data_IF_294663126699
#
_entry.id   IF_294663126699
#
_cell.length_a   1.000
_cell.length_b   1.000
_cell.length_c   1.000
_cell.angle_alpha   90.00
_cell.angle_beta   90.00
_cell.angle_gamma   90.00
#
_symmetry.space_group_name_H-M   'P 1'
#
loop_
_entity.id
_entity.type
_entity.pdbx_description
1 polymer ?
#
# COMPACT_ATOMS: atom_id res chain seq x y z
N UNK A 1 -13.08 -8.53 1.98
CA UNK A 1 -13.16 -7.04 2.96
C UNK A 1 -13.06 -7.30 4.08
N UNK A 2 -11.87 -6.62 4.33
CA UNK A 2 -11.96 -6.51 6.31
C UNK A 2 -11.94 -4.70 6.38
N UNK A 3 -13.04 -4.47 7.47
CA UNK A 3 -12.65 -3.32 7.74
C UNK A 3 -12.12 -3.29 9.41
N UNK A 4 -11.59 -2.30 9.83
CA UNK A 4 -10.74 -2.38 11.31
C UNK A 4 -11.33 -1.10 11.46
N UNK A 5 -12.35 -1.45 12.61
CA UNK A 5 -12.08 0.24 13.47
C UNK A 5 -11.30 0.68 14.67
N UNK A 6 -10.75 1.74 14.84
CA UNK A 6 -9.71 2.22 15.73
C UNK A 6 -9.78 3.31 16.34
N UNK A 7 -9.74 3.57 17.81
CA UNK A 7 -10.48 4.66 18.73
C UNK A 7 -9.52 4.56 20.02
N UNK A 8 -9.22 5.69 20.77
CA UNK A 8 -8.89 5.85 21.27
C UNK A 8 -9.65 6.49 22.54
N UNK A 9 -9.42 5.57 23.79
CA UNK A 9 -10.37 6.02 24.94
C UNK A 9 -10.73 4.64 25.64
N UNK A 10 -10.77 4.72 27.34
CA UNK A 10 -10.89 3.95 27.71
C UNK A 10 -12.64 3.38 27.59
N UNK A 11 -12.93 2.21 27.72
CA UNK A 11 -13.96 1.75 27.45
C UNK A 11 -15.01 1.06 28.26
N UNK A 12 -16.42 1.15 28.50
CA UNK A 12 -17.09 0.41 29.43
C UNK A 12 -17.42 -0.69 28.77
N UNK A 13 -16.98 -1.98 29.69
CA UNK A 13 -17.38 -3.18 28.74
C UNK A 13 -18.47 -3.67 28.14
N UNK A 14 -19.42 -2.98 28.18
CA UNK A 14 -21.29 -3.40 28.39
C UNK A 14 -22.17 -2.96 26.81
N UNK A 15 -21.63 -1.92 26.26
CA UNK A 15 -22.82 -1.43 25.27
C UNK A 15 -22.31 -1.34 24.59
N UNK A 16 -21.34 -1.97 23.28
CA UNK A 16 -21.72 -2.19 22.38
C UNK A 16 -21.85 -3.44 21.53
N UNK A 17 -22.28 -4.55 22.22
CA UNK A 17 -22.46 -5.49 21.94
C UNK A 17 -24.21 -5.38 21.54
N UNK A 18 -24.72 -4.74 22.32
CA UNK A 18 -26.45 -4.42 22.38
C UNK A 18 -26.81 -3.45 21.18
N UNK A 19 -25.99 -2.21 20.92
CA UNK A 19 -26.31 -1.57 19.74
C UNK A 19 -25.92 -1.85 18.50
N UNK A 20 -25.15 -2.53 18.91
CA UNK A 20 -24.91 -3.79 17.51
C UNK A 20 -25.46 -4.72 17.06
N UNK A 21 -26.27 -5.44 17.63
CA UNK A 21 -27.26 -5.74 17.86
C UNK A 21 -28.86 -5.45 17.08
N UNK A 22 -29.06 -4.52 18.17
CA UNK A 22 -30.61 -3.65 17.90
C UNK A 22 -30.31 -2.62 16.23
N UNK A 23 -29.08 -3.14 15.94
CA UNK A 23 -28.91 -2.05 14.43
C UNK A 23 -28.88 -3.64 13.25
N UNK A 24 -29.36 -4.54 13.63
CA UNK A 24 -29.77 -5.50 12.58
C UNK A 24 -28.01 -5.64 12.37
N UNK A 25 -26.86 -5.82 12.77
CA UNK A 25 -25.39 -5.83 12.11
C UNK A 25 -24.98 -7.28 12.05
N UNK A 26 -25.32 -7.95 13.49
CA UNK A 26 -24.84 -9.37 13.69
C UNK A 26 -26.06 -10.29 13.22
N UNK A 27 -26.18 -11.11 12.58
CA UNK A 27 -27.24 -12.20 11.87
C UNK A 27 -26.03 -13.02 12.15
N UNK A 28 -25.87 -14.07 13.34
CA UNK A 28 -24.92 -14.84 13.87
C UNK A 28 -25.81 -16.22 14.43
N UNK A 29 -24.57 -17.51 13.54
CA UNK A 29 -25.34 -18.66 13.91
C UNK A 29 -24.41 -18.82 15.52
N UNK A 30 -25.38 -19.88 16.18
CA UNK A 30 -24.73 -19.92 17.54
C UNK A 30 -23.14 -20.53 17.67
N UNK A 31 -22.42 -21.79 16.52
CA UNK A 31 -21.28 -22.11 16.92
C UNK A 31 -20.19 -20.57 17.45
N UNK A 32 -20.56 -19.63 16.56
CA UNK A 32 -19.44 -18.56 16.80
C UNK A 32 -19.18 -17.75 18.15
N UNK A 33 -20.49 -18.00 18.78
CA UNK A 33 -20.84 -17.27 20.43
C UNK A 33 -19.55 -17.49 21.46
N UNK A 34 -19.04 -18.97 21.02
CA UNK A 34 -18.05 -19.60 22.14
C UNK A 34 -16.62 -19.47 22.09
N UNK A 35 -16.19 -19.56 20.78
CA UNK A 35 -14.77 -18.80 20.73
C UNK A 35 -14.48 -17.33 21.04
N UNK A 36 -15.75 -16.59 20.91
CA UNK A 36 -15.60 -15.34 21.21
C UNK A 36 -15.01 -15.01 22.98
N UNK A 37 -15.35 -15.48 23.75
CA UNK A 37 -15.65 -15.72 25.33
C UNK A 37 -14.59 -15.72 25.98
N UNK A 38 -13.03 -15.89 24.89
CA UNK A 38 -11.75 -16.33 25.58
C UNK A 38 -10.62 -14.96 25.28
N UNK A 39 -11.10 -14.28 24.37
CA UNK A 39 -9.99 -12.92 24.60
C UNK A 39 -9.89 -11.93 25.71
N UNK A 40 -8.97 -12.23 26.44
CA UNK A 40 -9.26 -10.99 27.71
C UNK A 40 -8.19 -10.03 26.76
N UNK A 41 -8.57 -9.00 27.24
CA UNK A 41 -7.86 -7.48 27.11
C UNK A 41 -7.21 -7.18 27.59
N UNK A 42 -5.88 -7.04 27.53
CA UNK A 42 -5.02 -6.15 28.62
C UNK A 42 -4.60 -4.87 28.40
N UNK A 43 -4.86 -3.99 29.47
CA UNK A 43 -5.21 -2.51 29.58
C UNK A 43 -4.31 -1.54 28.56
N UNK A 44 -4.85 -1.40 27.87
CA UNK A 44 -4.73 -0.54 26.46
C UNK A 44 -4.82 -0.88 25.12
N UNK A 45 -5.89 -1.21 24.90
CA UNK A 45 -6.72 -2.23 23.78
C UNK A 45 -7.08 -1.51 22.80
N UNK A 46 -6.52 -1.77 21.41
CA UNK A 46 -7.37 -1.45 20.03
C UNK A 46 -8.57 -2.33 19.81
N UNK A 47 -9.67 -1.91 19.52
CA UNK A 47 -10.90 -2.77 19.33
C UNK A 47 -11.01 -3.18 18.13
N UNK A 48 -10.52 -4.58 17.07
CA UNK A 48 -10.67 -4.49 16.11
C UNK A 48 -12.12 -5.04 15.76
N UNK A 49 -12.71 -4.61 15.12
CA UNK A 49 -13.90 -5.51 14.79
C UNK A 49 -13.70 -5.55 13.75
N UNK A 50 -13.86 -7.20 13.21
CA UNK A 50 -13.85 -7.38 12.00
C UNK A 50 -14.81 -7.77 11.26
N UNK A 51 -15.19 -7.17 10.32
CA UNK A 51 -16.10 -7.55 9.24
C UNK A 51 -15.43 -8.45 8.14
N UNK A 52 -15.56 -9.61 8.43
CA UNK A 52 -14.24 -10.82 7.35
C UNK A 52 -16.16 -11.28 6.50
N UNK A 53 -16.44 -10.31 5.29
CA UNK A 53 -17.00 -11.00 4.31
C UNK A 53 -16.18 -12.22 3.59
N UNK A 54 -16.36 -13.53 4.39
CA UNK A 54 -15.77 -14.58 4.34
C UNK A 54 -16.11 -15.19 2.73
N UNK A 55 -15.06 -15.07 1.90
CA UNK A 55 -15.46 -15.80 0.75
C UNK A 55 -15.49 -17.22 0.80
N UNK A 56 -16.32 -18.30 1.71
CA UNK A 56 -15.81 -19.16 2.59
C UNK A 56 -17.20 -20.43 2.12
N UNK A 57 -18.28 -19.91 1.31
CA UNK A 57 -19.37 -21.22 1.14
C UNK A 57 -19.57 -21.16 -0.50
N UNK A 58 -18.99 -20.86 -0.99
CA UNK A 58 -19.27 -20.68 -2.80
C UNK A 58 -18.87 -21.77 -3.48
N UNK A 59 -17.71 -22.65 -3.07
CA UNK A 59 -16.90 -23.58 -3.49
C UNK A 59 -18.05 -25.41 -3.35
N UNK A 60 -18.87 -25.11 -3.57
CA UNK A 60 -19.69 -26.69 -3.81
C UNK A 60 -20.75 -26.68 -4.66
N UNK A 61 -21.12 -26.15 -5.44
CA UNK A 61 -21.17 -27.10 -6.85
C UNK A 61 -21.24 -26.72 -8.27
N UNK A 62 -20.66 -27.50 -9.50
CA UNK A 62 -20.67 -27.45 -10.97
C UNK A 62 -21.80 -27.27 -11.13
N UNK A 63 -22.35 -25.83 -11.72
CA UNK A 63 -23.21 -25.73 -13.06
C UNK A 63 -23.64 -24.66 -12.27
N UNK A 64 -23.67 -23.54 -13.99
CA UNK A 64 -23.80 -21.70 -13.90
C UNK A 64 -22.62 -20.95 -13.53
N UNK A 65 -21.30 -21.30 -14.11
CA UNK A 65 -20.14 -20.61 -13.80
C UNK A 65 -20.16 -18.71 -14.10
N UNK A 66 -20.89 -18.50 -15.34
CA UNK A 66 -21.36 -17.07 -15.64
C UNK A 66 -21.98 -16.11 -14.80
N UNK A 67 -23.20 -16.54 -14.77
CA UNK A 67 -24.16 -15.91 -14.16
C UNK A 67 -24.12 -15.43 -12.74
N UNK A 68 -23.86 -16.46 -12.36
CA UNK A 68 -23.50 -16.39 -10.68
C UNK A 68 -22.26 -15.63 -10.56
N UNK A 69 -21.02 -15.54 -11.65
CA UNK A 69 -19.82 -15.03 -10.94
C UNK A 69 -19.93 -13.20 -11.17
N UNK A 70 -20.72 -13.15 -12.35
CA UNK A 70 -21.69 -11.35 -12.63
C UNK A 70 -22.69 -11.15 -11.12
N UNK A 71 -23.30 -11.96 -10.44
CA UNK A 71 -24.59 -11.39 -9.57
C UNK A 71 -23.55 -11.39 -8.15
N UNK A 72 -22.22 -12.36 -8.09
CA UNK A 72 -21.61 -12.24 -6.93
C UNK A 72 -20.51 -10.88 -6.97
N UNK A 73 -20.44 -10.45 -7.86
CA UNK A 73 -19.38 -9.42 -8.44
C UNK A 73 -20.26 -8.09 -8.22
N UNK A 74 -21.52 -7.89 -8.41
CA UNK A 74 -22.64 -7.19 -8.26
C UNK A 74 -22.76 -6.47 -6.57
N UNK A 75 -23.12 -7.96 -6.05
CA UNK A 75 -23.49 -7.81 -4.86
C UNK A 75 -22.17 -7.38 -4.29
N UNK A 76 -20.81 -7.72 -4.10
CA UNK A 76 -19.43 -7.48 -3.81
C UNK A 76 -19.90 -5.98 -4.31
N UNK A 77 -19.47 -5.17 -5.49
CA UNK A 77 -19.63 -4.28 -5.64
C UNK A 77 -20.55 -2.90 -4.55
N UNK A 78 -21.49 -3.62 -5.06
CA UNK A 78 -22.61 -2.79 -3.91
C UNK A 78 -22.57 -2.67 -2.35
N UNK A 79 -21.89 -3.74 -1.96
CA UNK A 79 -21.93 -4.00 -0.55
C UNK A 79 -20.24 -3.08 -0.17
N UNK A 80 -19.24 -2.76 -0.76
CA UNK A 80 -17.95 -2.55 -0.91
C UNK A 80 -18.32 -1.13 -0.73
N UNK A 81 -19.42 -0.03 -2.25
CA UNK A 81 -19.38 0.86 -1.59
C UNK A 81 -20.47 1.75 -0.68
N UNK A 82 -21.26 0.47 -0.13
CA UNK A 82 -22.25 1.26 1.06
C UNK A 82 -20.84 0.91 1.97
N UNK A 83 -20.14 -0.01 2.06
CA UNK A 83 -19.14 -0.38 3.47
C UNK A 83 -18.29 1.40 3.72
N UNK A 84 -17.92 1.67 1.90
CA UNK A 84 -17.20 3.29 2.43
C UNK A 84 -18.08 4.19 2.94
N UNK A 85 -19.16 4.35 2.43
CA UNK A 85 -20.22 5.20 2.65
C UNK A 85 -20.58 5.36 4.34
N UNK A 86 -20.86 3.97 4.72
CA UNK A 86 -20.96 3.48 6.12
C UNK A 86 -19.61 4.12 7.07
N UNK A 87 -18.18 3.58 6.61
CA UNK A 87 -17.02 3.99 7.61
C UNK A 87 -17.22 5.47 7.58
N UNK A 88 -17.84 6.49 6.03
CA UNK A 88 -17.18 7.91 6.66
C UNK A 88 -18.22 8.46 7.60
N UNK A 89 -19.11 7.81 7.66
CA UNK A 89 -20.95 8.51 8.36
C UNK A 89 -20.40 8.10 10.00
N UNK A 90 -19.46 6.85 10.18
CA UNK A 90 -19.01 6.86 11.54
C UNK A 90 -18.00 7.63 11.64
N UNK A 91 -16.95 8.06 10.97
CA UNK A 91 -16.04 8.75 11.10
C UNK A 91 -16.30 10.26 10.95
N UNK A 92 -17.43 10.67 10.64
CA UNK A 92 -17.57 11.94 11.11
C UNK A 92 -18.35 12.61 12.25
N UNK A 93 -18.97 11.35 12.60
CA UNK A 93 -19.99 11.70 13.93
C UNK A 93 -19.16 11.10 15.16
N UNK A 94 -18.51 10.22 14.87
CA UNK A 94 -17.70 9.53 16.24
C UNK A 94 -16.75 9.62 16.61
N UNK A 95 -15.73 10.53 15.58
CA UNK A 95 -14.19 11.13 16.13
C UNK A 95 -13.41 9.02 15.35
N UNK A 96 -13.92 8.64 15.11
CA UNK A 96 -13.20 6.86 15.14
C UNK A 96 -12.32 7.36 13.79
N UNK A 97 -11.10 6.49 14.13
CA UNK A 97 -10.08 6.04 12.82
C UNK A 97 -10.05 5.16 12.37
N UNK A 98 -11.03 4.90 10.63
CA UNK A 98 -11.66 3.78 10.26
C UNK A 98 -10.22 2.88 8.90
N UNK A 99 -10.14 2.10 8.92
CA UNK A 99 -9.39 1.14 8.04
C UNK A 99 -10.01 -0.07 7.35
N UNK A 100 -9.80 0.28 5.89
CA UNK A 100 -10.65 -0.21 4.88
C UNK A 100 -9.67 -1.01 4.32
N UNK A 101 -9.60 -2.50 4.51
CA UNK A 101 -8.57 -3.46 4.01
C UNK A 101 -9.25 -4.23 2.57
N UNK A 102 -8.54 -3.92 1.49
CA UNK A 102 -8.77 -5.05 0.80
C UNK A 102 -7.85 -5.41 -0.27
N UNK A 103 -7.96 -6.18 -1.42
CA UNK A 103 -6.63 -6.16 -2.83
C UNK A 103 -7.10 -4.89 -2.78
N UNK A 104 -6.01 -4.24 -3.58
CA UNK A 104 -5.78 -3.30 -4.19
C UNK A 104 -7.04 -2.86 -5.39
N UNK A 105 -6.31 -3.91 -6.29
CA UNK A 105 -6.99 -3.46 -7.45
C UNK A 105 -8.88 -3.42 -7.14
N UNK A 106 -9.25 -3.80 -6.15
CA UNK A 106 -10.60 -3.79 -5.64
C UNK A 106 -11.09 -2.36 -5.15
N UNK A 107 -9.86 -1.59 -5.28
CA UNK A 107 -9.85 -0.11 -4.14
C UNK A 107 -10.29 0.89 -5.64
N UNK A 108 -10.22 0.48 -6.94
CA UNK A 108 -10.57 1.18 -7.99
C UNK A 108 -11.89 1.02 -7.92
N UNK A 109 -13.05 0.12 -8.00
CA UNK A 109 -14.27 0.31 -7.49
C UNK A 109 -14.50 1.34 -6.34
N UNK A 110 -14.38 1.62 -5.09
CA UNK A 110 -14.26 2.72 -4.44
C UNK A 110 -13.49 3.90 -4.60
N UNK A 111 -13.04 3.84 -5.43
CA UNK A 111 -12.37 5.23 -5.90
C UNK A 111 -13.12 6.70 -6.30
N UNK A 112 -14.61 6.03 -7.06
CA UNK A 112 -15.52 7.39 -7.31
C UNK A 112 -16.26 7.80 -5.73
N UNK A 113 -16.31 6.68 -5.13
CA UNK A 113 -16.63 7.13 -4.09
C UNK A 113 -15.43 7.76 -2.87
N UNK A 114 -14.54 7.27 -2.53
CA UNK A 114 -13.71 7.89 -2.23
C UNK A 114 -12.88 9.26 -2.24
N UNK A 115 -12.90 9.54 -3.75
CA UNK A 115 -12.49 10.94 -4.41
C UNK A 115 -13.32 11.67 -4.29
N UNK A 116 -14.50 11.62 -4.24
CA UNK A 116 -16.14 12.33 -4.11
C UNK A 116 -15.80 12.91 -2.42
N UNK A 117 -16.08 11.67 -1.46
CA UNK A 117 -15.75 12.26 -0.35
C UNK A 117 -14.10 12.82 0.17
N UNK A 118 -13.35 12.84 -0.68
CA UNK A 118 -12.03 13.53 -0.32
C UNK A 118 -11.97 15.01 -1.20
N UNK A 119 -13.02 14.93 -1.82
CA UNK A 119 -13.54 16.32 -1.96
C UNK A 119 -13.80 16.93 -0.35
N UNK A 120 -14.80 16.42 0.42
CA UNK A 120 -15.23 16.72 1.47
C UNK A 120 -14.27 16.57 2.37
N UNK A 121 -13.10 16.56 2.26
CA UNK A 121 -12.09 16.86 3.46
C UNK A 121 -12.21 15.37 4.79
N UNK A 122 -13.03 14.29 4.06
CA UNK A 122 -13.44 12.94 5.18
C UNK A 122 -12.04 12.39 5.46
N UNK A 123 -12.17 11.91 7.02
CA UNK A 123 -10.74 10.87 7.31
C UNK A 123 -11.23 9.06 7.00
N UNK A 124 -10.86 9.09 5.80
CA UNK A 124 -10.57 7.35 5.94
C UNK A 124 -9.12 6.68 5.73
N UNK A 125 -9.01 5.86 6.25
CA UNK A 125 -7.79 4.53 5.77
C UNK A 125 -7.97 3.57 4.71
N UNK A 126 -7.22 3.90 4.15
CA UNK A 126 -7.74 2.44 3.33
C UNK A 126 -6.18 2.02 3.04
N UNK A 127 -6.01 0.40 3.52
CA UNK A 127 -4.87 -0.41 3.56
C UNK A 127 -5.19 -1.20 1.91
N UNK A 128 -4.41 -1.59 0.75
CA UNK A 128 -4.42 -2.19 -0.37
C UNK A 128 -3.44 -3.12 -0.13
N UNK A 129 -3.77 -4.36 -0.37
CA UNK A 129 -2.95 -5.30 -0.37
C UNK A 129 -3.11 -6.13 -1.67
N UNK A 130 -1.37 -6.69 -1.99
CA UNK A 130 -1.56 -7.75 -3.51
C UNK A 130 -0.98 -6.32 -4.69
N UNK A 131 0.04 -5.34 -4.28
CA UNK A 131 0.33 -4.47 -4.97
C UNK A 131 1.29 -5.16 -5.67
N UNK A 132 1.19 -4.73 -7.46
CA UNK A 132 2.35 -5.04 -8.64
C UNK A 132 2.27 -6.30 -8.86
N UNK A 133 2.62 -6.70 -9.44
CA UNK A 133 3.07 -7.57 -10.22
C UNK A 133 3.65 -8.55 -9.69
N UNK A 134 4.41 -8.63 -8.44
CA UNK A 134 4.73 -9.49 -7.57
C UNK A 134 3.67 -10.20 -6.96
N UNK A 135 2.26 -10.21 -6.74
CA UNK A 135 1.36 -11.28 -6.63
C UNK A 135 1.71 -12.42 -7.27
N UNK A 136 2.13 -12.60 -8.39
CA UNK A 136 2.23 -13.92 -9.35
C UNK A 136 1.21 -14.04 -9.59
N UNK A 137 1.04 -15.75 -9.85
CA UNK A 137 0.21 -16.55 -10.35
C UNK A 137 -1.29 -16.30 -10.58
N UNK A 138 -1.78 -15.34 -9.44
CA UNK A 138 -3.16 -15.11 -9.54
C UNK A 138 -3.32 -14.18 -10.84
N UNK A 139 -2.38 -13.51 -11.69
CA UNK A 139 -2.02 -12.87 -12.76
C UNK A 139 -3.22 -11.23 -12.72
N UNK A 140 -3.37 -11.02 -13.67
CA UNK A 140 -3.52 -9.48 -13.95
C UNK A 140 -4.51 -8.52 -13.52
N UNK A 141 -5.65 -9.85 -12.88
CA UNK A 141 -6.56 -9.55 -12.98
C UNK A 141 -7.09 -8.43 -10.94
N UNK A 142 -5.83 -9.58 -10.64
CA UNK A 142 -5.45 -9.10 -8.88
C UNK A 142 -4.33 -8.01 -9.03
N UNK A 143 -3.54 -7.68 -10.19
CA UNK A 143 -2.34 -7.00 -9.89
C UNK A 143 -2.80 -5.15 -9.85
N UNK A 144 -2.75 -5.11 -8.64
CA UNK A 144 -2.36 -3.24 -8.74
C UNK A 144 -1.57 -2.25 -9.39
N UNK A 145 -1.62 -2.09 -10.86
CA UNK A 145 -0.74 -1.19 -11.09
C UNK A 145 -0.66 0.18 -11.26
N UNK A 146 -2.16 0.60 -11.03
CA UNK A 146 -2.58 1.81 -11.29
C UNK A 146 -3.35 2.50 -9.85
N UNK A 147 -2.96 1.61 -8.61
CA UNK A 147 -3.46 2.32 -7.26
C UNK A 147 -2.42 3.52 -7.00
N UNK A 148 -1.65 3.52 -7.19
CA UNK A 148 -0.51 4.89 -7.15
C UNK A 148 -1.28 5.97 -7.48
N UNK A 149 -1.72 5.82 -9.20
CA UNK A 149 -1.47 7.21 -10.22
C UNK A 149 -3.04 7.54 -9.24
N UNK A 150 -4.01 6.54 -8.93
CA UNK A 150 -5.56 6.97 -8.86
C UNK A 150 -5.65 7.78 -7.57
N UNK A 151 -4.98 7.49 -6.11
CA UNK A 151 -4.63 7.81 -5.03
C UNK A 151 -4.08 9.09 -5.02
N UNK A 152 -2.92 9.72 -5.59
CA UNK A 152 -2.23 10.64 -5.71
C UNK A 152 -2.85 11.75 -6.51
N UNK A 153 -4.38 11.05 -7.63
CA UNK A 153 -5.15 12.29 -8.32
C UNK A 153 -5.73 13.02 -7.15
N UNK A 154 -6.39 12.59 -5.62
CA UNK A 154 -6.98 12.70 -4.78
C UNK A 154 -6.28 13.97 -4.01
N UNK A 155 -6.95 15.03 -3.96
CA UNK A 155 -5.46 16.19 -3.24
C UNK A 155 -5.60 16.27 -1.95
N UNK A 156 -6.44 15.50 -1.21
CA UNK A 156 -5.80 15.46 0.13
C UNK A 156 -5.70 14.22 0.86
N UNK A 157 -5.08 13.35 -0.27
CA UNK A 157 -4.69 12.24 0.17
C UNK A 157 -2.91 11.93 0.51
N UNK A 158 -2.90 11.11 1.49
CA UNK A 158 -1.85 10.57 1.96
C UNK A 158 -1.46 9.43 1.48
N UNK A 159 -0.35 9.20 0.53
CA UNK A 159 0.03 7.58 -0.18
C UNK A 159 1.40 7.42 0.34
N UNK A 160 1.52 6.05 1.56
CA UNK A 160 2.34 5.71 2.42
C UNK A 160 2.61 3.91 0.97
N UNK A 161 4.17 3.82 1.11
CA UNK A 161 4.00 2.87 0.41
C UNK A 161 5.59 1.91 1.39
N UNK A 162 5.27 1.62 2.11
CA UNK A 162 6.43 0.68 3.36
C UNK A 162 6.87 -0.11 2.12
N UNK A 163 7.97 -0.50 2.69
CA UNK A 163 8.76 -1.64 2.34
C UNK A 163 9.35 -2.94 3.19
N UNK A 164 8.84 -2.39 4.34
CA UNK A 164 9.21 -3.97 5.43
C UNK A 164 7.80 -4.02 6.37
N UNK A 165 8.21 -4.58 7.60
CA UNK A 165 7.05 -4.38 8.75
C UNK A 165 7.47 -3.49 9.18
N UNK A 166 8.27 -3.02 9.53
CA UNK A 166 8.85 -2.00 10.32
C UNK A 166 8.36 -1.05 9.94
N UNK A 167 8.45 -0.46 8.98
CA UNK A 167 7.39 0.51 8.20
C UNK A 167 6.70 0.36 7.87
N UNK A 168 5.80 -0.39 7.54
CA UNK A 168 4.38 -0.88 7.71
C UNK A 168 3.68 -0.68 8.90
N UNK A 169 4.21 -0.80 10.19
CA UNK A 169 3.46 -0.49 11.48
C UNK A 169 3.22 1.00 11.49
N UNK A 170 4.80 1.12 11.54
CA UNK A 170 5.08 3.06 11.18
C UNK A 170 3.90 3.82 10.29
N UNK A 171 3.75 3.00 9.01
CA UNK A 171 2.08 3.83 7.99
C UNK A 171 1.42 3.61 8.66
N UNK A 172 0.70 2.51 9.44
CA UNK A 172 -0.33 2.52 10.23
C UNK A 172 -0.94 3.40 11.27
N UNK A 173 0.09 3.41 12.06
CA UNK A 173 0.42 4.45 13.32
C UNK A 173 0.24 6.18 12.46
N UNK A 174 1.33 6.60 11.42
CA UNK A 174 0.73 7.47 10.69
C UNK A 174 -0.25 7.62 10.12
N UNK A 175 -0.86 7.03 9.39
CA UNK A 175 -2.31 6.98 8.88
C UNK A 175 -3.40 7.18 9.88
N UNK A 176 -3.58 6.13 11.13
CA UNK A 176 -4.17 6.75 12.02
C UNK A 176 -4.05 8.33 12.53
N UNK A 177 -3.52 8.84 12.45
CA UNK A 177 -3.05 10.23 12.82
C UNK A 177 -2.80 11.31 12.03
N UNK A 178 -3.34 11.46 10.25
CA UNK A 178 -3.64 11.90 9.19
C UNK A 178 -4.90 12.04 8.73
N UNK A 179 -5.00 13.36 8.84
CA UNK A 179 -6.18 13.75 8.45
C UNK A 179 -6.20 13.38 6.66
N UNK A 180 -7.38 13.49 5.96
CA UNK A 180 -7.67 13.46 4.56
C UNK A 180 -7.51 11.61 4.72
N UNK A 181 -7.43 11.23 3.49
CA UNK A 181 -7.15 10.37 3.15
C UNK A 181 -6.07 9.38 2.93
N UNK A 182 -5.76 8.28 3.70
CA UNK A 182 -4.99 7.49 3.79
C UNK A 182 -4.74 6.44 3.32
N UNK A 183 -3.85 6.33 2.07
CA UNK A 183 -3.62 4.87 1.74
C UNK A 183 -2.01 4.32 2.15
N UNK A 184 -2.38 3.18 2.26
CA UNK A 184 -1.04 2.40 2.95
C UNK A 184 -0.94 1.39 1.90
N UNK A 185 -0.05 1.43 0.52
CA UNK A 185 0.40 -0.05 -0.48
C UNK A 185 1.20 -1.07 0.41
N UNK A 186 0.28 -2.15 0.38
CA UNK A 186 1.05 -3.55 1.26
C UNK A 186 1.29 -4.16 -0.15
N UNK A 187 2.89 -5.41 -0.03
CA UNK A 187 3.02 -5.90 -0.79
C UNK A 187 2.67 -7.40 -0.60
N UNK A 188 2.06 -8.61 -1.29
CA UNK A 188 1.84 -9.72 -0.97
C UNK A 188 3.23 -10.82 -0.36
N UNK A 189 4.38 -11.07 -1.28
CA UNK A 189 5.34 -11.50 -0.74
C UNK A 189 6.08 -10.94 0.69
N UNK A 190 6.84 -11.77 1.24
CA UNK A 190 7.79 -11.17 2.26
C UNK A 190 8.53 -10.62 1.79
N UNK A 191 9.17 -9.99 2.32
CA UNK A 191 10.30 -8.63 2.35
C UNK A 191 11.23 -8.86 3.50
N UNK A 192 12.51 -8.96 3.16
CA UNK A 192 13.23 -8.40 4.46
C UNK A 192 13.32 -7.31 5.54
N UNK A 193 13.25 -7.72 6.53
CA UNK A 193 13.40 -6.39 7.47
C UNK A 193 14.12 -5.64 7.62
N UNK A 194 14.09 -4.24 7.14
CA UNK A 194 15.63 -3.35 6.45
C UNK A 194 15.60 -2.66 7.83
N UNK A 195 14.68 -2.07 8.95
CA UNK A 195 14.78 -0.94 9.65
C UNK A 195 14.87 -1.70 10.61
N UNK A 196 15.62 -0.86 11.64
CA UNK A 196 15.52 -1.19 13.54
C UNK A 196 14.34 -0.66 13.80
N UNK A 197 13.62 -1.26 15.02
CA UNK A 197 12.39 -1.09 15.60
C UNK A 197 12.59 0.49 16.06
N UNK A 198 13.33 1.00 16.18
CA UNK A 198 13.62 2.66 16.86
C UNK A 198 13.31 3.43 16.18
N UNK A 199 13.54 2.95 14.60
CA UNK A 199 13.73 4.41 13.29
C UNK A 199 11.75 4.93 13.29
N UNK A 200 12.36 6.05 13.44
CA UNK A 200 11.44 7.15 13.47
C UNK A 200 11.31 7.27 11.83
N UNK A 201 9.90 7.34 11.72
CA UNK A 201 9.17 7.89 10.22
C UNK A 201 8.37 8.85 10.37
N UNK A 202 8.26 9.73 9.27
CA UNK A 202 7.17 10.87 9.34
C UNK A 202 6.90 10.71 7.79
N UNK A 203 5.58 11.52 7.63
CA UNK A 203 4.87 12.17 6.70
C UNK A 203 5.57 13.02 5.22
N UNK A 204 5.93 12.33 4.51
CA UNK A 204 6.80 13.53 3.49
C UNK A 204 8.53 13.23 3.87
N UNK A 205 8.79 12.07 4.52
CA UNK A 205 10.28 11.93 4.51
C UNK A 205 10.76 10.54 3.97
N UNK A 206 11.53 10.88 2.94
CA UNK A 206 12.37 10.05 2.40
C UNK A 206 13.39 9.02 3.27
N UNK A 207 13.69 7.67 3.10
CA UNK A 207 14.99 7.14 3.56
C UNK A 207 16.05 6.97 2.64
N UNK A 208 17.47 7.23 3.42
CA UNK A 208 18.59 6.27 2.57
C UNK A 208 18.91 5.26 3.03
N UNK A 209 18.47 4.23 2.50
CA UNK A 209 18.93 2.77 3.10
C UNK A 209 20.56 2.65 2.71
N UNK A 210 21.41 3.05 1.83
CA UNK A 210 22.29 3.02 1.50
C UNK A 210 23.58 4.17 0.53
N UNK A 211 24.07 4.22 1.12
CA UNK A 211 25.12 5.51 0.68
C UNK A 211 27.18 5.43 0.70
N UNK A 212 27.15 6.28 -0.16
CA UNK A 212 28.97 6.34 -0.26
C UNK A 212 29.06 7.20 -0.86
N UNK A 213 30.42 8.23 -0.53
CA UNK A 213 30.72 9.10 -1.17
C UNK A 213 31.52 9.07 -3.17
N UNK A 214 31.09 7.36 -2.85
CA UNK A 214 31.55 7.52 -4.66
C UNK A 214 30.26 6.95 -5.42
N UNK A 215 29.10 6.97 -4.59
CA UNK A 215 27.82 7.00 -5.68
C UNK A 215 27.34 7.12 -7.14
N UNK A 216 27.49 6.60 -7.82
CA UNK A 216 27.40 6.90 -9.21
C UNK A 216 25.96 7.52 -9.99
N UNK A 217 24.84 6.87 -9.12
CA UNK A 217 23.75 6.88 -9.05
C UNK A 217 22.74 7.11 -8.45
N UNK A 218 21.64 7.43 -8.17
CA UNK A 218 20.72 7.47 -7.05
C UNK A 218 19.55 6.86 -8.02
N UNK A 219 19.30 5.37 -6.81
CA UNK A 219 18.12 4.35 -6.90
C UNK A 219 17.12 5.08 -6.06
N UNK A 220 15.83 5.36 -6.69
CA UNK A 220 14.60 5.43 -5.84
C UNK A 220 13.73 4.04 -6.03
N UNK A 221 13.13 3.33 -5.00
CA UNK A 221 12.47 1.90 -5.28
C UNK A 221 11.75 1.79 -3.86
N UNK A 222 10.58 0.98 -3.87
CA UNK A 222 9.50 1.32 -2.63
C UNK A 222 8.73 -0.25 -2.66
N UNK A 223 8.82 -0.56 -1.54
CA UNK A 223 8.13 -1.98 -1.27
C UNK A 223 9.37 -3.30 -1.97
N UNK A 224 8.39 -4.48 -2.79
CA UNK A 224 9.42 -5.26 -3.68
C UNK A 224 10.35 -4.45 -4.65
N UNK A 225 10.21 -3.39 -5.14
CA UNK A 225 11.31 -2.63 -5.75
C UNK A 225 12.45 -2.23 -5.06
N UNK A 226 12.45 -2.29 -3.62
CA UNK A 226 13.48 -1.47 -2.62
C UNK A 226 14.49 -3.01 -2.41
N UNK A 227 13.79 -4.36 -2.51
CA UNK A 227 14.51 -5.44 -2.30
C UNK A 227 15.46 -5.77 -3.63
N UNK A 228 15.16 -5.73 -4.55
CA UNK A 228 15.96 -5.57 -6.01
C UNK A 228 16.67 -4.39 -6.26
N UNK A 229 16.36 -3.31 -5.93
CA UNK A 229 17.19 -2.09 -5.20
C UNK A 229 18.32 -2.26 -4.78
N UNK A 230 18.35 -3.19 -4.02
CA UNK A 230 19.79 -3.58 -2.85
C UNK A 230 20.43 -4.60 -3.15
N UNK A 231 19.46 -5.63 -3.74
CA UNK A 231 20.41 -6.75 -4.84
C UNK A 231 21.16 -6.36 -6.10
N UNK A 232 20.58 -5.23 -6.55
CA UNK A 232 21.49 -4.19 -7.91
C UNK A 232 22.87 -3.78 -7.21
N UNK A 233 22.59 -2.94 -5.77
CA UNK A 233 23.43 -2.28 -5.53
C UNK A 233 24.68 -3.38 -5.16
N UNK A 234 24.66 -3.76 -4.33
CA UNK A 234 25.88 -5.50 -4.18
C UNK A 234 26.11 -5.71 -5.67
N UNK A 235 25.73 -5.92 -6.39
CA UNK A 235 26.15 -6.40 -7.85
C UNK A 235 27.26 -4.99 -7.89
N UNK A 236 26.45 -3.75 -8.46
CA UNK A 236 27.49 -2.65 -8.70
C UNK A 236 28.12 -2.32 -8.39
N UNK A 237 28.22 -2.43 -6.65
CA UNK A 237 29.34 -2.10 -5.37
C UNK A 237 30.72 -3.37 -6.10
N UNK A 238 30.15 -4.46 -6.44
CA UNK A 238 31.53 -5.63 -7.18
C UNK A 238 32.07 -5.05 -8.33
N UNK A 239 31.10 -4.41 -9.43
CA UNK A 239 31.74 -4.14 -10.36
C UNK A 239 32.31 -2.39 -10.45
N UNK A 240 32.81 -1.71 -9.13
CA UNK A 240 33.41 -0.74 -8.67
C UNK A 240 32.38 0.81 -9.35
N UNK A 241 30.80 0.61 -9.05
CA UNK A 241 30.20 1.83 -9.40
C UNK A 241 28.92 1.75 -8.47
N UNK A 242 29.57 2.12 -7.11
CA UNK A 242 28.35 1.70 -5.84
C UNK A 242 26.84 2.89 -6.31
N UNK A 243 25.74 2.32 -5.73
CA UNK A 243 25.09 3.59 -6.03
C UNK A 243 24.62 3.68 -4.71
N UNK A 244 23.85 5.20 -4.48
CA UNK A 244 22.83 5.46 -3.40
C UNK A 244 21.58 4.76 -4.06
N UNK A 245 20.96 4.08 -2.44
CA UNK A 245 19.31 3.60 -2.51
C UNK A 245 18.48 4.15 -1.49
N UNK A 246 17.29 5.26 -2.06
CA UNK A 246 16.26 5.92 -1.26
C UNK A 246 15.19 5.00 -1.21
N UNK A 247 14.36 5.25 -0.29
CA UNK A 247 13.06 4.33 0.18
C UNK A 247 12.51 5.96 0.22
N UNK A 248 11.70 5.79 -0.80
CA UNK A 248 10.55 7.39 -0.47
C UNK A 248 9.72 7.38 0.45
N UNK A 249 9.57 6.30 1.43
CA UNK A 249 8.06 5.48 2.57
C UNK A 249 6.97 6.47 1.83
N UNK A 250 6.63 7.31 1.75
CA UNK A 250 5.49 8.29 1.27
C UNK A 250 5.60 8.78 -0.21
N UNK A 251 4.97 8.61 -1.15
CA UNK A 251 4.77 8.56 -2.40
C UNK A 251 3.86 9.88 -2.94
N UNK A 252 3.10 10.58 -1.76
CA UNK A 252 2.36 11.27 -1.44
C UNK A 252 2.35 11.96 -0.49
N UNK A 253 2.45 12.88 0.41
CA UNK A 253 3.67 14.06 -0.20
C UNK A 253 4.49 13.47 -0.22
N UNK A 254 6.00 13.49 -1.40
CA UNK A 254 6.93 13.20 -2.12
C UNK A 254 7.95 13.92 -1.19
N UNK A 255 8.98 13.66 -0.68
CA UNK A 255 10.02 14.35 -0.04
C UNK A 255 11.19 15.42 -1.10
N UNK A 256 10.51 15.68 -1.78
CA UNK A 256 10.99 16.55 -3.34
C UNK A 256 12.44 17.16 -3.16
N UNK A 257 12.54 17.51 -1.53
CA UNK A 257 13.92 18.50 -1.05
C UNK A 257 15.03 17.18 -1.29
N UNK A 258 14.86 16.26 -0.66
CA UNK A 258 15.54 14.76 -0.28
C UNK A 258 16.25 14.23 -2.29
N UNK A 259 14.63 14.17 -2.74
CA UNK A 259 15.21 13.53 -4.09
C UNK A 259 16.15 14.65 -5.03
N UNK A 260 15.52 15.98 -5.10
CA UNK A 260 16.85 17.17 -5.59
C UNK A 260 18.34 17.24 -5.24
N UNK A 261 18.38 16.87 -3.55
CA UNK A 261 19.72 17.27 -3.48
C UNK A 261 20.66 15.59 -4.05
N UNK A 262 19.60 14.64 -3.26
CA UNK A 262 20.74 13.72 -3.50
C UNK A 262 20.84 13.07 -4.96
N UNK A 263 20.10 13.66 -6.14
CA UNK A 263 19.90 13.73 -7.69
C UNK A 263 20.41 14.03 -8.49
N UNK A 264 21.42 15.07 -7.40
CA UNK A 264 22.16 16.31 -7.77
C UNK A 264 23.80 15.55 -7.09
N UNK A 265 24.27 15.33 -6.20
CA UNK A 265 24.99 14.38 -5.84
C UNK A 265 25.38 12.84 -6.56
N UNK A 266 24.50 12.60 -6.93
CA UNK A 266 24.61 11.01 -7.37
C UNK A 266 24.13 11.08 -9.09
N UNK A 267 23.52 12.25 -9.73
CA UNK A 267 23.36 11.97 -11.51
C UNK A 267 21.66 11.25 -11.87
N UNK A 268 20.97 11.44 -11.07
CA UNK A 268 19.82 10.75 -11.48
C UNK A 268 18.66 10.28 -10.44
N UNK A 269 17.47 9.78 -10.68
CA UNK A 269 16.30 9.30 -9.98
C UNK A 269 15.55 8.16 -10.88
N UNK A 270 14.77 7.56 -10.18
CA UNK A 270 13.41 6.96 -10.52
C UNK A 270 11.61 7.34 -10.32
N UNK A 271 11.24 7.51 -11.57
CA UNK A 271 9.90 7.10 -11.63
C UNK A 271 8.84 8.54 -11.82
N UNK A 272 8.24 8.29 -12.13
CA UNK A 272 7.30 9.54 -12.53
C UNK A 272 6.69 10.82 -11.19
N UNK A 273 6.54 10.52 -10.08
CA UNK A 273 7.05 11.94 -8.86
C UNK A 273 7.91 12.21 -8.94
N UNK A 274 9.13 11.63 -8.84
CA UNK A 274 10.35 12.12 -9.21
C UNK A 274 10.77 12.54 -10.47
N UNK A 275 10.28 12.60 -11.32
CA UNK A 275 10.64 13.04 -12.64
C UNK A 275 9.90 14.62 -12.65
N UNK A 276 8.26 14.82 -11.94
CA UNK A 276 7.58 16.19 -11.28
C UNK A 276 8.83 16.66 -10.32
N UNK A 277 9.15 15.98 -9.49
CA UNK A 277 10.18 16.48 -8.24
C UNK A 277 11.57 17.26 -9.10
N UNK A 278 12.08 16.76 -10.21
CA UNK A 278 13.49 17.04 -10.72
C UNK A 278 12.95 17.81 -12.12
N UNK A 279 11.94 18.23 -12.49
CA UNK A 279 12.11 19.03 -13.59
C UNK A 279 12.13 20.57 -13.91
N UNK A 280 12.57 20.67 -12.56
CA UNK A 280 13.26 22.00 -13.24
C UNK A 280 14.90 22.37 -13.13
N UNK A 281 15.21 21.07 -12.84
CA UNK A 281 16.71 21.02 -12.71
C UNK A 281 17.48 20.41 -14.18
N UNK A 282 18.13 21.17 -14.59
CA UNK A 282 19.02 20.81 -15.95
C UNK A 282 19.79 19.66 -16.12
N UNK A 283 20.59 19.47 -15.23
CA UNK A 283 21.72 18.20 -15.27
C UNK A 283 21.05 17.19 -14.36
N UNK A 284 19.89 16.73 -14.46
CA UNK A 284 19.51 15.32 -13.66
C UNK A 284 18.75 14.84 -14.50
N UNK A 285 19.60 13.34 -15.32
CA UNK A 285 18.85 12.24 -16.24
C UNK A 285 18.06 11.36 -15.45
N UNK A 286 16.79 11.28 -15.56
CA UNK A 286 15.98 10.14 -15.13
C UNK A 286 15.68 9.12 -15.96
N UNK A 287 15.63 7.83 -15.48
CA UNK A 287 15.08 6.84 -16.07
C UNK A 287 13.99 5.74 -15.17
N UNK A 288 12.87 5.92 -16.45
CA UNK A 288 11.92 4.96 -15.55
C UNK A 288 11.60 3.68 -15.90
N UNK A 289 11.82 2.73 -14.94
CA UNK A 289 11.74 1.57 -15.00
C UNK A 289 10.28 1.02 -14.02
N UNK A 290 9.49 0.87 -14.73
CA UNK A 290 8.02 0.20 -14.56
C UNK A 290 7.87 -0.55 -15.34
N UNK A 291 6.29 -1.14 -14.84
CA UNK A 291 5.26 -2.05 -15.86
C UNK A 291 4.38 -1.48 -17.06
N UNK A 292 5.05 -1.57 -18.07
CA UNK A 292 4.02 -1.00 -19.33
C UNK A 292 3.24 -1.67 -20.32
N UNK A 293 3.15 -2.79 -19.70
CA UNK A 293 2.23 -3.64 -20.80
C UNK A 293 0.96 -4.41 -19.89
N UNK A 294 -0.26 -5.00 -19.49
CA UNK A 294 -0.74 -5.77 -19.10
C UNK A 294 0.23 -7.03 -18.95
N UNK A 295 0.01 -7.39 -17.50
CA UNK A 295 0.96 -8.43 -17.10
C UNK A 295 0.05 -9.91 -17.54
N UNK A 296 1.21 -10.89 -16.96
CA UNK A 296 0.26 -12.49 -16.94
C UNK A 296 0.57 -13.22 -15.58
N UNK A 297 -0.31 -14.31 -15.88
CA UNK A 297 0.02 -15.13 -14.79
C UNK A 297 1.76 -15.75 -15.03
N UNK A 298 2.20 -15.64 -13.71
CA UNK A 298 3.90 -16.31 -13.45
C UNK A 298 4.56 -16.13 -12.22
N UNK A 299 5.44 -16.95 -11.77
CA UNK A 299 6.13 -16.85 -10.22
C UNK A 299 6.71 -15.13 -10.67
N UNK A 300 6.63 -14.57 -9.36
CA UNK A 300 6.63 -13.51 -8.62
C UNK A 300 8.68 -12.98 -9.57
N UNK A 301 9.85 -13.51 -9.60
CA UNK A 301 10.92 -13.40 -9.99
C UNK A 301 10.75 -13.42 -11.59
N UNK A 302 9.79 -14.32 -12.23
CA UNK A 302 9.80 -14.12 -13.27
C UNK A 302 9.12 -13.04 -13.98
N UNK A 303 8.35 -12.14 -13.63
CA UNK A 303 7.45 -11.36 -13.55
C UNK A 303 8.56 -10.17 -13.58
N UNK A 304 8.87 -10.24 -12.46
CA UNK A 304 9.84 -8.73 -12.62
C UNK A 304 10.90 -8.88 -13.23
N UNK A 305 11.69 -9.81 -13.80
CA UNK A 305 12.25 -10.15 -14.73
C UNK A 305 11.93 -9.73 -16.44
N UNK A 306 10.68 -10.03 -16.70
CA UNK A 306 9.92 -9.88 -18.18
C UNK A 306 9.32 -8.54 -18.23
N UNK A 307 8.85 -7.81 -17.04
CA UNK A 307 8.63 -6.31 -17.03
C UNK A 307 10.01 -5.51 -17.04
N UNK A 308 10.97 -5.71 -16.57
CA UNK A 308 12.24 -4.81 -16.29
C UNK A 308 12.83 -4.33 -15.10
N UNK A 309 11.99 -4.81 -13.85
CA UNK A 309 11.72 -4.12 -12.94
C UNK A 309 12.52 -5.26 -12.11
N UNK A 310 13.50 -5.87 -11.74
CA UNK A 310 14.25 -6.97 -11.62
C UNK A 310 15.65 -6.43 -11.22
N UNK A 311 16.77 -6.79 -10.20
CA UNK A 311 18.08 -6.69 -9.88
C UNK A 311 18.91 -6.23 -11.36
N UNK A 312 18.59 -7.03 -12.32
CA UNK A 312 19.44 -7.44 -13.20
C UNK A 312 19.00 -6.20 -14.28
N UNK A 313 17.95 -5.71 -13.92
CA UNK A 313 17.29 -4.20 -15.10
C UNK A 313 18.07 -3.11 -14.43
N UNK A 314 18.03 -2.83 -13.10
CA UNK A 314 18.32 -2.05 -12.30
C UNK A 314 19.74 -1.86 -12.77
N UNK A 315 20.53 -2.68 -12.49
CA UNK A 315 21.95 -2.70 -13.13
C UNK A 315 22.47 -2.34 -14.24
N UNK A 316 21.35 -2.69 -15.78
CA UNK A 316 21.80 -2.40 -16.91
C UNK A 316 21.16 -0.51 -16.90
N UNK A 317 20.36 -0.36 -16.14
CA UNK A 317 19.90 0.81 -16.02
C UNK A 317 20.43 1.72 -15.67
N UNK A 318 21.41 1.89 -14.86
CA UNK A 318 22.14 2.37 -13.91
C UNK A 318 23.71 2.23 -14.66
N UNK A 319 23.76 1.49 -15.72
CA UNK A 319 25.24 1.60 -16.63
C UNK A 319 24.90 2.66 -17.92
N UNK A 320 23.26 2.64 -18.10
CA UNK A 320 23.04 3.13 -19.25
C UNK A 320 22.71 4.81 -18.94
N UNK A 321 22.72 5.08 -17.73
CA UNK A 321 22.52 6.66 -17.41
C UNK A 321 24.44 6.95 -17.09
N UNK A 322 25.12 6.20 -16.70
CA UNK A 322 26.70 6.67 -16.59
C UNK A 322 27.13 7.02 -18.10
N UNK A 323 26.42 6.16 -19.14
CA UNK A 323 27.24 6.50 -20.71
C UNK A 323 26.87 7.90 -20.87
N UNK A 324 26.23 8.77 -20.61
CA UNK A 324 25.01 10.08 -21.36
C UNK A 324 26.18 10.97 -20.46
#
# INVERSE_FOLDING_TARGET
>A
MTVIIVSEGEFPERLLLHQLLDAGVLGGCPTCHQEWANWTVGSGGVLCVLVAILLTLAIRKKAYCSLIRAFVGITILVAVGYIVTASILVSENAGWSIFLYCISVWLFIMTGIVAKYGQLMTNINCVGSHAGISIGEDGPSQMALEDIAMFRAIPTATVFYPSDAVSTERAIELAANTKGICFVRTSRPATSVVYPNDKKFAVGKANIILQSADDVALVIGAGITLEEARKAAEILAQKGSPVRIMDPFTIKPLDEDAVREHAKQCGGGLGDAVKSAVSGERDIVVKHLAVRAVPRSGKCDELLEMFGINAASIVQAVEEVMLV
#
